data_IF_730068388349
#
_entry.id   IF_730068388349
#
_cell.length_a   1.000
_cell.length_b   1.000
_cell.length_c   1.000
_cell.angle_alpha   90.00
_cell.angle_beta   90.00
_cell.angle_gamma   90.00
#
_symmetry.space_group_name_H-M   'P 1'
#
loop_
_entity.id
_entity.type
_entity.pdbx_description
1 polymer ?
#
# COMPACT_ATOMS: atom_id res chain seq x y z
N UNK A 1 -14.12 6.76 19.06
CA UNK A 1 -13.23 6.27 17.71
C UNK A 1 -11.47 7.18 18.25
N UNK A 2 -10.42 5.80 18.61
CA UNK A 2 -9.06 6.19 18.88
C UNK A 2 -8.73 7.14 17.66
N UNK A 3 -8.43 7.91 17.72
CA UNK A 3 -7.75 9.38 17.09
C UNK A 3 -6.82 8.04 15.80
N UNK A 4 -7.33 8.21 14.31
CA UNK A 4 -6.39 8.18 13.48
C UNK A 4 -6.11 6.71 12.88
N UNK A 5 -6.88 5.54 13.74
CA UNK A 5 -6.81 4.38 13.22
C UNK A 5 -8.20 4.30 12.20
N UNK A 6 -7.74 3.53 10.62
CA UNK A 6 -9.00 3.27 10.00
C UNK A 6 -8.69 2.33 9.62
N UNK A 7 -10.18 1.33 8.92
CA UNK A 7 -10.33 0.13 8.62
C UNK A 7 -9.24 0.10 7.62
N UNK A 8 -9.16 -0.94 7.09
CA UNK A 8 -8.44 -1.71 5.64
C UNK A 8 -8.85 -2.66 5.09
N UNK A 9 -9.11 -3.27 4.04
CA UNK A 9 -9.26 -4.95 3.98
C UNK A 9 -8.30 -5.26 2.70
N UNK A 10 -8.46 -6.79 2.68
CA UNK A 10 -7.00 -7.01 1.70
C UNK A 10 -7.21 -8.91 1.54
N UNK A 11 -7.00 -8.99 0.39
CA UNK A 11 -7.03 -10.71 0.30
C UNK A 11 -5.76 -11.28 0.29
N UNK A 12 -4.75 -10.75 0.23
CA UNK A 12 -3.63 -11.69 0.51
C UNK A 12 -2.56 -10.80 1.39
N UNK A 13 -2.82 -10.01 1.94
CA UNK A 13 -2.41 -8.96 3.79
C UNK A 13 -1.20 -8.36 2.73
N UNK A 14 -0.64 -7.88 1.72
CA UNK A 14 0.15 -7.25 0.83
C UNK A 14 -0.46 -5.80 0.51
N UNK A 15 -1.78 -6.08 -0.70
CA UNK A 15 -2.52 -5.27 -0.93
C UNK A 15 -3.77 -4.85 -0.28
N UNK A 16 -3.38 -3.09 0.71
CA UNK A 16 -4.04 -3.19 1.62
C UNK A 16 -5.07 -2.00 0.66
N UNK A 17 -6.72 -2.08 0.65
CA UNK A 17 -7.10 -0.89 0.26
C UNK A 17 -7.83 -0.23 1.38
N UNK A 18 -8.35 1.14 1.60
CA UNK A 18 -8.87 1.63 2.49
C UNK A 18 -10.37 1.24 2.40
N UNK A 19 -10.78 1.38 3.21
CA UNK A 19 -12.49 1.27 4.07
C UNK A 19 -13.15 2.23 4.70
N UNK A 20 -12.46 3.22 4.74
CA UNK A 20 -12.79 4.64 4.93
C UNK A 20 -12.59 4.58 6.57
N UNK A 21 -14.03 5.92 7.04
CA UNK A 21 -13.41 5.95 8.15
C UNK A 21 -15.22 5.66 8.89
N UNK A 22 -15.13 3.91 8.42
CA UNK A 22 -16.32 3.22 9.25
C UNK A 22 -16.02 2.01 10.57
N UNK A 23 -17.60 1.71 10.45
CA UNK A 23 -17.08 0.62 11.53
C UNK A 23 -16.40 -0.97 10.80
N UNK A 24 -16.08 -2.15 12.10
CA UNK A 24 -15.81 -3.01 11.75
C UNK A 24 -16.33 -4.12 10.55
N UNK A 25 -17.99 -3.54 11.20
CA UNK A 25 -18.98 -4.49 10.12
C UNK A 25 -18.54 -3.75 8.48
N UNK A 26 -18.99 -1.92 8.77
CA UNK A 26 -19.11 -1.55 7.47
C UNK A 26 -17.75 -2.22 6.51
N UNK A 27 -16.54 -2.38 7.22
CA UNK A 27 -15.56 -2.87 6.64
C UNK A 27 -15.62 -3.82 6.16
N UNK A 28 -16.14 -4.67 6.94
CA UNK A 28 -16.40 -6.21 5.89
C UNK A 28 -17.78 -6.27 5.07
N UNK A 29 -18.75 -5.31 5.03
CA UNK A 29 -19.36 -5.05 3.98
C UNK A 29 -18.30 -4.55 2.68
N UNK A 30 -17.57 -3.51 2.93
CA UNK A 30 -16.47 -3.03 1.77
C UNK A 30 -16.02 -4.02 1.36
N UNK A 31 -15.27 -4.73 2.36
CA UNK A 31 -14.59 -5.67 1.52
C UNK A 31 -15.20 -7.11 0.86
N UNK A 32 -16.87 -7.37 1.38
CA UNK A 32 -17.75 -8.17 0.84
C UNK A 32 -17.93 -7.97 -0.67
N UNK A 33 -18.03 -6.55 -0.98
CA UNK A 33 -18.63 -5.91 -2.27
C UNK A 33 -17.65 -6.10 -3.05
N UNK A 34 -15.94 -4.95 -2.49
CA UNK A 34 -14.80 -5.01 -3.41
C UNK A 34 -14.52 -6.78 -3.95
N UNK A 35 -14.49 -7.60 -3.03
CA UNK A 35 -14.06 -9.35 -3.43
C UNK A 35 -15.64 -10.20 -3.10
N UNK A 36 -16.52 -9.54 -4.09
CA UNK A 36 -17.51 -10.60 -4.59
C UNK A 36 -18.06 -11.90 -3.38
N UNK A 37 -18.25 -11.50 -2.31
CA UNK A 37 -18.18 -12.36 -0.97
C UNK A 37 -17.46 -13.47 -0.95
N UNK A 38 -16.13 -13.51 -1.40
CA UNK A 38 -14.79 -14.25 -0.83
C UNK A 38 -14.39 -13.76 0.30
N UNK A 39 -13.51 -14.77 0.63
CA UNK A 39 -12.77 -14.45 2.18
C UNK A 39 -11.53 -13.35 1.73
N UNK A 40 -11.59 -12.57 2.76
CA UNK A 40 -10.44 -11.37 2.76
C UNK A 40 -10.17 -11.62 4.60
N UNK A 41 -9.23 -10.52 4.50
CA UNK A 41 -8.58 -9.87 6.23
C UNK A 41 -8.95 -8.24 5.66
N UNK A 42 -9.41 -7.87 7.13
CA UNK A 42 -9.85 -7.03 7.98
C UNK A 42 -8.88 -6.25 8.62
N UNK A 43 -8.34 -5.56 9.18
CA UNK A 43 -7.37 -4.36 9.53
C UNK A 43 -7.54 -3.20 10.35
N UNK A 44 -7.73 -2.70 11.43
CA UNK A 44 -7.42 -0.89 11.86
C UNK A 44 -6.23 -0.88 11.80
N UNK A 45 -5.94 0.27 11.24
CA UNK A 45 -4.20 0.83 10.66
C UNK A 45 -4.19 2.20 11.21
N UNK A 46 -2.94 2.79 11.35
CA UNK A 46 -2.79 4.34 11.46
C UNK A 46 -1.44 4.24 10.60
N UNK A 47 -1.78 5.16 9.40
CA UNK A 47 -1.21 5.50 8.54
C UNK A 47 0.21 6.46 8.78
N UNK A 48 1.32 5.95 8.67
CA UNK A 48 2.42 6.91 8.63
C UNK A 48 3.13 7.33 7.24
N UNK A 49 3.32 8.61 7.18
CA UNK A 49 4.28 9.11 6.11
C UNK A 49 5.25 8.17 6.01
N UNK A 50 6.20 7.61 5.40
CA UNK A 50 7.04 7.52 4.40
C UNK A 50 7.74 8.21 4.04
N UNK A 51 8.68 8.69 4.13
CA UNK A 51 10.03 9.12 2.98
C UNK A 51 10.69 8.39 2.59
N UNK A 52 10.25 8.49 0.81
CA UNK A 52 10.64 7.43 -0.35
C UNK A 52 12.30 8.05 -0.07
N UNK A 53 13.23 7.11 -0.10
CA UNK A 53 14.81 6.81 -0.15
C UNK A 53 14.76 6.50 -1.46
N UNK A 54 15.85 6.89 -2.49
CA UNK A 54 16.59 6.23 -3.48
C UNK A 54 17.13 5.34 -2.41
N UNK A 55 17.82 3.87 -3.20
CA UNK A 55 18.86 3.24 -2.76
C UNK A 55 20.09 2.76 -3.71
N UNK A 56 21.76 3.52 -3.68
CA UNK A 56 22.33 3.28 -4.03
C UNK A 56 22.44 1.95 -5.18
N UNK A 57 22.07 0.65 -4.21
CA UNK A 57 22.64 -0.56 -5.33
C UNK A 57 21.18 -0.89 -6.08
N UNK A 58 19.97 -0.34 -5.92
CA UNK A 58 18.60 -0.11 -6.92
C UNK A 58 18.93 0.78 -8.24
N UNK A 59 19.62 1.70 -8.23
CA UNK A 59 19.97 2.89 -9.22
C UNK A 59 21.01 1.89 -9.83
N UNK A 60 22.25 1.10 -9.43
CA UNK A 60 23.40 0.72 -10.04
C UNK A 60 22.94 -0.59 -10.78
N UNK A 61 21.88 -1.77 -10.44
CA UNK A 61 21.10 -2.51 -10.84
C UNK A 61 20.34 -1.98 -12.01
N UNK A 62 19.36 -0.79 -12.05
CA UNK A 62 18.68 -0.01 -12.92
C UNK A 62 19.84 0.13 -14.52
N UNK A 63 21.17 0.86 -14.38
CA UNK A 63 21.72 0.69 -15.18
C UNK A 63 22.78 0.33 -15.81
N UNK A 64 23.02 -1.26 -15.16
CA UNK A 64 23.36 -2.10 -15.66
C UNK A 64 22.51 -2.85 -16.60
N UNK A 65 20.90 -3.25 -16.14
CA UNK A 65 20.25 -3.49 -16.82
C UNK A 65 20.25 -2.93 -18.31
N UNK A 66 20.02 -1.52 -18.58
CA UNK A 66 20.46 -0.56 -19.40
C UNK A 66 21.68 -0.88 -20.12
N UNK A 67 22.48 -0.78 -19.62
CA UNK A 67 23.87 -1.79 -20.36
C UNK A 67 23.63 -2.85 -20.87
N UNK A 68 23.16 -4.04 -20.19
CA UNK A 68 22.75 -5.38 -20.75
C UNK A 68 21.91 -5.40 -21.91
N UNK A 69 21.03 -4.47 -21.67
CA UNK A 69 20.57 -4.19 -23.21
C UNK A 69 20.49 -3.92 -24.83
N UNK A 70 21.95 -2.82 -24.39
CA UNK A 70 21.97 -2.31 -25.44
C UNK A 70 23.54 -2.07 -25.52
N UNK A 71 24.63 -2.35 -25.00
CA UNK A 71 25.82 -1.95 -25.50
C UNK A 71 26.91 -3.57 -24.78
N UNK A 72 26.23 -4.20 -24.02
CA UNK A 72 27.22 -5.61 -23.75
C UNK A 72 25.81 -6.64 -23.23
N UNK A 73 25.27 -7.25 -24.22
CA UNK A 73 24.54 -8.49 -23.77
C UNK A 73 25.00 -9.23 -22.87
N UNK A 74 26.37 -9.84 -23.10
CA UNK A 74 27.32 -10.57 -21.83
C UNK A 74 26.97 -10.25 -20.61
N UNK A 75 27.10 -8.89 -20.42
CA UNK A 75 26.72 -8.53 -18.83
C UNK A 75 28.26 -8.51 -18.17
N UNK A 76 29.17 -8.74 -19.07
CA UNK A 76 30.34 -8.71 -18.15
C UNK A 76 31.32 -7.71 -17.68
N UNK A 77 31.19 -6.50 -18.48
CA UNK A 77 31.54 -5.19 -18.16
C UNK A 77 30.97 -4.53 -17.05
N UNK A 78 32.12 -3.97 -15.82
CA UNK A 78 31.40 -2.86 -15.28
C UNK A 78 31.44 -1.58 -16.17
N UNK A 79 30.11 -1.64 -15.65
CA UNK A 79 29.07 0.03 -15.91
C UNK A 79 29.91 0.94 -15.59
N UNK A 80 31.03 0.96 -14.96
CA UNK A 80 31.91 2.64 -14.38
C UNK A 80 33.54 2.18 -13.60
N UNK A 81 34.57 3.17 -14.64
CA UNK A 81 36.13 2.53 -14.66
C UNK A 81 36.64 3.80 -14.15
N UNK A 82 37.18 3.36 -12.78
CA UNK A 82 37.08 2.95 -11.62
C UNK A 82 35.99 2.54 -11.14
N UNK A 83 36.03 1.55 -10.61
CA UNK A 83 34.93 1.87 -9.71
C UNK A 83 34.26 2.48 -8.73
N UNK A 84 33.52 2.44 -8.65
CA UNK A 84 33.15 3.58 -7.56
C UNK A 84 33.58 3.38 -6.03
N UNK A 85 33.80 4.39 -4.91
CA UNK A 85 33.63 4.02 -3.69
C UNK A 85 32.87 4.19 -2.76
N UNK A 86 32.35 3.93 -1.88
CA UNK A 86 30.91 3.91 -1.03
C UNK A 86 30.84 5.31 -0.69
N UNK A 87 31.70 6.27 -0.60
CA UNK A 87 31.25 7.59 -0.57
C UNK A 87 30.59 8.27 -1.52
N UNK A 88 31.24 7.93 -3.19
CA UNK A 88 30.81 8.18 -4.58
C UNK A 88 29.71 7.78 -4.92
N UNK A 89 28.61 6.40 -4.19
CA UNK A 89 27.78 6.24 -4.09
C UNK A 89 26.55 6.77 -3.50
N UNK A 90 26.78 7.14 -1.85
CA UNK A 90 26.68 7.78 -1.27
C UNK A 90 26.48 9.59 -1.50
N UNK A 91 27.05 10.23 -2.41
CA UNK A 91 27.11 11.10 -3.07
C UNK A 91 25.86 10.95 -4.12
N UNK A 92 25.95 9.92 -5.20
CA UNK A 92 25.18 9.87 -6.37
C UNK A 92 23.60 9.72 -5.48
N UNK A 93 23.80 8.23 -4.21
CA UNK A 93 22.19 8.72 -4.03
C UNK A 93 21.44 9.97 -3.60
N UNK A 94 22.43 10.94 -2.73
CA UNK A 94 22.33 12.54 -2.25
C UNK A 94 21.37 13.39 -3.53
N UNK A 95 22.58 13.15 -4.71
CA UNK A 95 22.46 14.14 -5.80
C UNK A 95 20.74 13.45 -6.27
N UNK A 96 20.10 12.18 -6.59
CA UNK A 96 19.47 11.87 -7.28
C UNK A 96 18.29 11.76 -6.41
N UNK A 97 18.38 12.41 -5.05
CA UNK A 97 17.08 12.33 -4.19
C UNK A 97 16.57 13.92 -4.05
N UNK A 98 17.75 14.88 -4.50
CA UNK A 98 17.80 16.12 -4.63
C UNK A 98 17.06 16.78 -5.64
N UNK A 99 17.57 15.79 -7.18
CA UNK A 99 16.83 15.97 -8.88
C UNK A 99 15.53 15.48 -8.68
N UNK A 100 15.12 14.65 -7.78
CA UNK A 100 13.88 14.11 -7.44
C UNK A 100 13.28 15.32 -6.92
N UNK A 101 13.87 15.80 -5.92
CA UNK A 101 12.80 16.91 -4.55
C UNK A 101 12.68 18.45 -5.93
N UNK A 102 13.47 19.11 -6.07
CA UNK A 102 13.56 19.78 -7.32
C UNK A 102 12.66 19.85 -8.19
N UNK A 103 12.55 18.41 -8.89
CA UNK A 103 11.63 18.08 -10.27
C UNK A 103 9.96 18.25 -9.03
N UNK A 104 9.78 17.63 -8.31
CA UNK A 104 8.59 17.49 -7.59
C UNK A 104 8.14 19.39 -7.22
N UNK A 105 9.11 19.87 -6.86
CA UNK A 105 9.04 20.94 -6.39
C UNK A 105 8.47 22.12 -7.39
N UNK A 106 9.14 21.62 -9.12
CA UNK A 106 8.66 22.11 -9.92
C UNK A 106 7.51 22.25 -10.30
N UNK A 107 7.06 21.38 -10.13
CA UNK A 107 5.74 20.88 -10.64
C UNK A 107 4.73 20.62 -9.86
N UNK A 108 4.52 21.29 -8.16
CA UNK A 108 4.02 21.04 -7.38
C UNK A 108 3.33 19.65 -6.75
N UNK A 109 4.16 18.74 -7.06
CA UNK A 109 3.88 17.74 -6.53
C UNK A 109 4.56 17.40 -5.19
N UNK A 110 3.78 15.72 -4.36
CA UNK A 110 4.13 15.80 -3.00
C UNK A 110 3.96 14.20 -3.08
N UNK A 111 4.96 13.40 -2.52
CA UNK A 111 5.41 12.60 -2.33
C UNK A 111 3.91 11.98 -1.53
N UNK A 112 2.99 10.98 -2.09
CA UNK A 112 2.02 10.50 -0.86
C UNK A 112 2.05 9.31 -0.66
N UNK A 113 3.32 8.84 -0.20
CA UNK A 113 3.68 7.51 0.17
C UNK A 113 3.75 7.28 1.67
N UNK A 114 3.17 6.46 1.81
CA UNK A 114 2.47 5.61 3.29
C UNK A 114 3.02 4.43 3.80
N UNK A 115 2.79 4.32 4.87
CA UNK A 115 3.21 2.67 5.52
C UNK A 115 2.36 2.39 7.07
N UNK A 116 1.88 1.22 7.38
CA UNK A 116 0.97 0.92 8.50
C UNK A 116 1.75 1.52 9.67
N UNK A 117 1.89 2.44 10.56
CA UNK A 117 2.58 2.33 11.60
C UNK A 117 2.12 1.78 12.54
N UNK A 118 1.00 1.93 12.77
CA UNK A 118 0.58 0.86 13.94
C UNK A 118 -0.84 0.12 13.15
N UNK A 119 -1.10 -1.18 13.53
CA UNK A 119 -2.45 -2.36 13.42
C UNK A 119 -2.85 -2.92 14.39
N UNK A 120 -3.91 -3.04 14.37
CA UNK A 120 -4.85 -3.86 15.29
C UNK A 120 -6.16 -4.57 14.62
N UNK A 121 -6.62 -5.46 15.79
CA UNK A 121 -8.31 -6.09 15.42
C UNK A 121 -8.29 -6.56 13.87
N UNK A 122 -7.03 -7.32 13.12
CA UNK A 122 -6.78 -7.62 12.63
C UNK A 122 -7.71 -9.15 12.44
N UNK A 123 -7.98 -9.64 11.38
CA UNK A 123 -9.44 -10.75 11.28
C UNK A 123 -9.12 -11.15 10.30
N UNK A 124 -9.39 -12.20 9.65
CA UNK A 124 -9.67 -13.44 8.60
C UNK A 124 -10.90 -13.40 8.91
N UNK A 125 -12.37 -12.67 7.92
CA UNK A 125 -13.73 -13.01 6.96
C UNK A 125 -13.28 -14.43 6.07
N UNK A 126 -14.21 -15.26 6.63
CA UNK A 126 -14.32 -16.22 5.60
C UNK A 126 -15.42 -16.24 4.12
N UNK A 127 -15.67 -16.92 3.07
CA UNK A 127 -16.13 -17.25 2.10
C UNK A 127 -17.51 -16.91 2.32
N UNK A 128 -18.49 -16.17 1.66
CA UNK A 128 -19.68 -15.97 2.19
C UNK A 128 -21.05 -16.78 1.75
N UNK A 129 -20.08 -17.67 1.02
CA UNK A 129 -20.24 -18.84 0.24
C UNK A 129 -20.42 -19.92 1.72
N UNK A 130 -19.44 -19.58 2.61
CA UNK A 130 -18.89 -20.79 3.52
C UNK A 130 -20.51 -20.97 4.63
N UNK A 131 -20.60 -19.71 4.82
CA UNK A 131 -21.67 -20.11 5.82
C UNK A 131 -22.72 -20.30 5.56
N UNK A 132 -23.95 -21.19 6.59
CA UNK A 132 -24.84 -21.81 7.10
C UNK A 132 -26.34 -20.72 6.52
N UNK A 133 -26.91 -21.03 6.02
CA UNK A 133 -27.76 -20.26 4.91
C UNK A 133 -28.53 -19.38 6.37
N UNK A 134 -28.77 -19.75 7.55
CA UNK A 134 -29.23 -19.10 8.49
C UNK A 134 -28.51 -18.18 9.21
N UNK A 135 -27.18 -18.16 9.23
CA UNK A 135 -26.36 -17.34 9.31
C UNK A 135 -26.22 -16.06 8.27
N UNK A 136 -26.15 -16.17 7.67
CA UNK A 136 -26.05 -15.94 6.04
C UNK A 136 -27.45 -14.32 6.20
N UNK A 137 -28.58 -14.93 6.60
CA UNK A 137 -29.69 -14.60 6.73
C UNK A 137 -29.55 -13.50 7.90
N UNK A 138 -29.26 -13.70 9.01
CA UNK A 138 -29.18 -12.60 10.26
C UNK A 138 -28.33 -11.64 10.07
N UNK A 139 -26.81 -12.15 9.30
CA UNK A 139 -25.98 -10.98 8.94
C UNK A 139 -25.98 -9.88 7.91
N UNK A 140 -27.11 -10.41 6.91
CA UNK A 140 -27.76 -9.43 5.82
C UNK A 140 -29.07 -8.45 6.96
N UNK A 141 -29.52 -9.50 7.96
CA UNK A 141 -30.45 -8.51 8.86
C UNK A 141 -29.81 -7.63 9.53
N UNK A 142 -29.16 -7.45 10.19
CA UNK A 142 -28.06 -6.74 10.72
C UNK A 142 -27.27 -5.60 10.12
N UNK A 143 -26.63 -5.95 8.91
CA UNK A 143 -26.02 -5.17 8.04
C UNK A 143 -27.28 -3.99 7.55
N UNK A 144 -28.22 -4.40 7.45
CA UNK A 144 -29.73 -3.93 6.45
C UNK A 144 -29.93 -2.57 7.78
N UNK A 145 -29.89 -2.95 9.18
CA UNK A 145 -30.15 -2.13 10.31
C UNK A 145 -29.05 -1.46 10.16
N UNK A 146 -27.52 -0.93 10.20
CA UNK A 146 -26.67 -0.57 10.20
C UNK A 146 -26.30 0.38 8.86
N UNK A 147 -26.51 -0.08 7.87
CA UNK A 147 -26.28 0.16 6.38
C UNK A 147 -27.31 1.98 6.07
N UNK A 148 -27.55 2.91 7.11
CA UNK A 148 -27.56 3.90 6.40
C UNK A 148 -26.15 5.55 6.72
N UNK A 149 -25.65 5.62 5.92
CA UNK A 149 -24.83 6.96 6.44
C UNK A 149 -25.42 8.15 7.05
N UNK A 150 -24.58 8.56 7.76
CA UNK A 150 -25.40 9.89 8.95
C UNK A 150 -25.68 11.20 7.59
N UNK A 151 -25.21 11.09 6.29
CA UNK A 151 -26.12 12.15 5.64
C UNK A 151 -27.60 12.58 5.01
N UNK A 152 -28.00 11.06 5.19
CA UNK A 152 -29.57 10.64 5.16
C UNK A 152 -30.54 11.19 6.18
N UNK A 153 -30.84 11.95 6.84
CA UNK A 153 -31.64 12.96 7.91
C UNK A 153 -31.38 13.85 7.41
N UNK A 154 -32.01 14.17 6.54
CA UNK A 154 -32.60 15.74 6.75
C UNK A 154 -34.10 15.73 7.36
#
# INVERSE_FOLDING_TARGET
MAEGFKWFVSQDQERWHPAGDTTREGAIEFGRDEYGGESFHICEAVLEKITLRVSNWRLIELLELINEERVDPDGDGSIFKPEPTQDQLSDLETRVEAAIGEWMAAHSLRAVAWAFGAQRNEERIPDEREYPADIRARYHAIVAHMGAPKEARA
#
